data_IF_459946030693
#
_entry.id   IF_459946030693
#
_cell.length_a   1.000
_cell.length_b   1.000
_cell.length_c   1.000
_cell.angle_alpha   90.00
_cell.angle_beta   90.00
_cell.angle_gamma   90.00
#
_symmetry.space_group_name_H-M   'P 1'
#
loop_
_entity.id
_entity.type
_entity.pdbx_description
1 polymer ?
#
# COMPACT_ATOMS: atom_id res chain seq x y z
N UNK A 1 -0.24 23.46 9.31
CA UNK A 1 0.55 23.25 7.78
C UNK A 1 1.52 22.42 8.08
N UNK A 2 1.51 21.05 8.20
CA UNK A 2 2.74 20.56 8.16
C UNK A 2 4.02 20.54 7.24
N UNK A 3 5.00 20.59 7.67
CA UNK A 3 6.54 20.67 7.35
C UNK A 3 6.70 19.79 6.46
N UNK A 4 7.60 19.49 5.46
CA UNK A 4 7.99 18.49 4.48
C UNK A 4 9.35 18.53 5.14
N UNK A 5 9.33 16.67 5.10
CA UNK A 5 10.67 16.74 5.57
C UNK A 5 11.66 15.45 4.60
N UNK A 6 12.81 15.51 4.81
CA UNK A 6 13.47 14.05 4.21
C UNK A 6 12.80 12.42 4.44
N UNK A 7 13.01 11.77 3.30
CA UNK A 7 12.35 10.57 3.80
C UNK A 7 13.02 9.60 4.04
N UNK A 8 14.62 10.33 5.13
CA UNK A 8 15.67 9.31 5.35
C UNK A 8 15.61 8.27 6.61
N UNK A 9 14.40 8.45 6.96
CA UNK A 9 14.24 7.19 8.29
C UNK A 9 13.03 5.93 7.45
N UNK A 10 14.03 4.79 7.15
CA UNK A 10 12.97 3.70 6.16
C UNK A 10 11.72 3.55 7.10
N UNK A 11 11.00 3.69 6.65
CA UNK A 11 9.77 2.81 7.23
C UNK A 11 9.43 1.41 7.90
N UNK A 12 9.12 1.26 9.28
CA UNK A 12 9.06 0.13 10.06
C UNK A 12 7.71 -0.68 9.06
N UNK A 13 7.92 -1.80 8.18
CA UNK A 13 6.80 -2.87 7.92
C UNK A 13 6.66 -3.61 9.29
N UNK A 14 5.52 -3.30 9.96
CA UNK A 14 4.81 -4.51 10.38
C UNK A 14 4.05 -5.29 9.69
N UNK A 15 4.32 -6.44 10.55
CA UNK A 15 3.03 -7.33 9.90
C UNK A 15 1.34 -7.30 10.19
N UNK A 16 0.70 -7.79 9.10
CA UNK A 16 -0.35 -7.13 8.79
C UNK A 16 -1.01 -6.09 8.13
N UNK A 17 0.14 -5.10 8.15
CA UNK A 17 0.05 -3.79 7.51
C UNK A 17 -0.25 -3.70 5.83
N UNK A 18 -1.23 -2.74 5.72
CA UNK A 18 -1.38 -2.90 3.81
C UNK A 18 -0.58 -1.24 3.84
N UNK A 19 0.37 -1.26 2.75
CA UNK A 19 0.72 -0.15 2.16
C UNK A 19 0.11 -0.31 0.90
N UNK A 20 -0.90 0.78 0.97
CA UNK A 20 -1.14 1.59 -1.01
C UNK A 20 -0.32 2.36 -0.93
N UNK A 21 0.55 2.14 -2.47
CA UNK A 21 1.52 3.43 -3.25
C UNK A 21 0.85 3.60 -4.40
N UNK A 22 0.47 4.86 -4.35
CA UNK A 22 0.41 5.68 -5.51
C UNK A 22 2.04 5.54 -6.27
N UNK A 23 2.10 5.37 -7.66
CA UNK A 23 3.00 5.51 -8.51
C UNK A 23 3.10 6.06 -9.65
N UNK A 24 3.32 6.87 -10.08
CA UNK A 24 3.49 7.10 -11.67
C UNK A 24 4.53 6.32 -12.38
N UNK A 25 4.10 5.07 -13.74
CA UNK A 25 4.98 4.62 -14.20
C UNK A 25 6.14 5.21 -15.23
N UNK A 26 6.11 6.36 -15.26
CA UNK A 26 7.30 7.15 -15.98
C UNK A 26 8.27 8.04 -15.16
N UNK A 27 7.66 8.05 -13.30
CA UNK A 27 8.11 9.09 -12.66
C UNK A 27 9.63 7.47 -11.66
N UNK A 28 10.56 8.35 -11.01
CA UNK A 28 11.16 7.24 -10.18
C UNK A 28 10.54 7.67 -9.13
N UNK A 29 10.49 6.19 -8.46
CA UNK A 29 10.15 5.21 -7.39
C UNK A 29 11.18 5.88 -6.08
N UNK A 30 10.22 6.61 -5.30
CA UNK A 30 10.96 7.63 -3.93
C UNK A 30 11.19 6.53 -3.14
N UNK A 31 12.29 6.86 -1.92
CA UNK A 31 13.07 6.67 -1.43
C UNK A 31 12.64 5.41 -0.30
N UNK A 32 11.33 5.91 0.06
CA UNK A 32 10.38 5.37 1.20
C UNK A 32 9.56 4.30 0.38
N UNK A 33 9.20 4.59 -0.74
CA UNK A 33 8.64 3.53 -0.75
C UNK A 33 9.23 2.38 -1.84
N UNK A 34 10.73 2.44 -2.12
CA UNK A 34 11.83 1.53 -2.16
C UNK A 34 11.65 0.64 -1.62
N UNK A 35 11.96 1.40 -0.52
CA UNK A 35 12.36 0.72 1.32
C UNK A 35 11.17 -0.11 1.39
N UNK A 36 10.09 0.34 1.74
CA UNK A 36 8.78 -0.74 1.32
C UNK A 36 8.37 -1.42 0.93
N UNK A 37 9.21 -1.98 -0.51
CA UNK A 37 8.44 -2.63 -1.64
C UNK A 37 9.62 -3.87 -1.28
N UNK A 38 10.52 -3.49 -0.68
CA UNK A 38 12.04 -4.58 -0.40
C UNK A 38 11.70 -4.97 1.29
N UNK A 39 10.78 -4.38 1.81
CA UNK A 39 10.79 -5.19 3.01
C UNK A 39 9.56 -5.64 3.14
N UNK A 40 8.11 -5.35 2.55
CA UNK A 40 6.59 -6.02 2.94
C UNK A 40 7.29 -7.99 2.30
N UNK A 41 6.06 -8.32 2.58
CA UNK A 41 6.16 -9.94 1.86
C UNK A 41 5.48 -9.72 0.72
N UNK A 42 4.99 -8.98 0.49
CA UNK A 42 3.61 -9.24 -1.13
C UNK A 42 3.83 -8.10 -1.83
N UNK A 43 3.98 -8.43 -3.15
CA UNK A 43 3.27 -6.43 -3.47
C UNK A 43 2.24 -6.93 -4.78
N UNK A 44 1.49 -6.82 -4.74
CA UNK A 44 0.13 -6.55 -5.14
C UNK A 44 0.20 -5.21 -6.51
N UNK A 45 0.51 -5.19 -8.15
CA UNK A 45 0.78 -4.20 -8.64
C UNK A 45 -0.05 -4.23 -9.59
N UNK A 46 -0.22 -2.96 -10.09
CA UNK A 46 -0.97 -2.73 -11.52
C UNK A 46 0.23 -2.70 -12.65
N UNK A 47 -0.50 -3.69 -13.38
CA UNK A 47 0.47 -4.01 -14.27
C UNK A 47 1.06 -3.11 -15.35
N UNK A 48 0.58 -1.63 -15.30
CA UNK A 48 1.78 -1.01 -16.17
C UNK A 48 3.14 -0.80 -15.55
N UNK A 49 3.05 -1.12 -14.09
CA UNK A 49 4.26 -0.31 -12.84
C UNK A 49 4.89 -1.92 -12.77
N UNK A 50 4.98 -3.26 -13.97
CA UNK A 50 5.82 -3.93 -13.81
C UNK A 50 7.16 -4.06 -14.47
N UNK A 51 7.60 -2.88 -14.98
CA UNK A 51 8.53 -2.77 -15.17
C UNK A 51 9.47 -2.18 -13.72
N UNK A 52 9.17 -1.23 -12.86
CA UNK A 52 9.19 -0.63 -11.85
C UNK A 52 9.14 -2.26 -10.70
N UNK A 53 8.34 -3.30 -10.53
CA UNK A 53 8.62 -4.17 -9.64
C UNK A 53 9.75 -5.01 -10.10
N UNK A 54 10.19 -5.30 -11.51
CA UNK A 54 11.09 -6.01 -11.55
C UNK A 54 12.48 -4.99 -11.28
N UNK A 55 12.81 -4.18 -10.78
CA UNK A 55 13.85 -3.08 -10.48
C UNK A 55 13.93 -3.15 -9.39
N UNK A 56 13.00 -3.32 -8.70
CA UNK A 56 12.78 -3.23 -7.01
C UNK A 56 12.87 -4.20 -6.27
N UNK A 57 12.05 -5.16 -7.23
CA UNK A 57 11.87 -6.43 -5.56
C UNK A 57 13.09 -7.47 -5.53
N UNK A 58 13.49 -7.37 -4.24
CA UNK A 58 14.33 -8.62 -4.23
C UNK A 58 14.41 -10.00 -4.57
N UNK A 59 15.79 -10.31 -5.11
CA UNK A 59 15.79 -11.97 -5.40
C UNK A 59 14.69 -12.55 -4.41
N UNK A 60 13.73 -12.96 -4.89
CA UNK A 60 12.74 -14.27 -4.16
C UNK A 60 11.85 -13.69 -3.76
N UNK A 61 11.59 -12.33 -3.81
CA UNK A 61 10.05 -11.55 -3.36
C UNK A 61 9.08 -11.87 -4.32
N UNK A 62 7.82 -11.79 -3.61
CA UNK A 62 6.52 -12.33 -3.73
C UNK A 62 6.08 -11.36 -4.45
N UNK A 63 5.33 -11.54 -5.86
CA UNK A 63 4.92 -10.07 -6.36
C UNK A 63 3.43 -10.94 -7.16
N UNK A 64 2.25 -10.07 -7.41
CA UNK A 64 1.39 -10.71 -7.88
C UNK A 64 0.67 -9.53 -9.03
N UNK A 65 0.45 -9.68 -9.97
CA UNK A 65 -0.54 -8.51 -10.76
C UNK A 65 -1.52 -8.43 -10.64
N UNK A 66 -2.71 -7.05 -10.91
CA UNK A 66 -3.63 -6.70 -10.84
C UNK A 66 -4.35 -7.57 -11.64
N UNK A 67 -5.90 -8.48 -11.13
CA UNK A 67 -6.58 -8.63 -11.84
C UNK A 67 -7.36 -7.28 -12.96
N UNK A 68 -7.47 -7.75 -14.51
CA UNK A 68 -7.55 -6.81 -14.58
C UNK A 68 -9.34 -5.78 -14.72
N UNK A 69 -9.78 -6.67 -14.24
CA UNK A 69 -11.25 -6.45 -13.27
C UNK A 69 -11.17 -5.19 -12.35
N UNK A 70 -9.53 -5.18 -11.72
CA UNK A 70 -9.63 -4.51 -10.33
C UNK A 70 -9.73 -3.07 -11.21
N UNK A 71 -9.82 -2.56 -12.25
CA UNK A 71 -9.54 -1.08 -12.26
C UNK A 71 -10.40 -0.46 -12.70
N UNK A 72 -11.62 -1.27 -13.09
CA UNK A 72 -12.79 -0.43 -13.59
C UNK A 72 -13.79 -0.14 -12.62
N UNK A 73 -14.07 -0.32 -11.28
CA UNK A 73 -15.24 -0.33 -10.96
C UNK A 73 -15.33 -0.75 -9.53
N UNK A 74 -13.97 -0.30 -8.64
CA UNK A 74 -14.14 -1.03 -7.17
C UNK A 74 -13.40 -0.12 -6.15
N UNK A 75 -13.16 -0.35 -5.08
CA UNK A 75 -12.33 0.34 -3.77
C UNK A 75 -11.02 0.43 -4.23
N UNK A 76 -9.87 1.36 -3.63
CA UNK A 76 -8.72 1.44 -4.30
C UNK A 76 -8.08 0.49 -3.70
N UNK A 77 -8.15 -0.18 -2.83
CA UNK A 77 -7.78 -1.26 -1.81
C UNK A 77 -8.22 -2.74 -2.36
N UNK A 78 -7.43 -3.55 -2.70
CA UNK A 78 -8.04 -4.68 -3.12
C UNK A 78 -8.58 -5.74 -2.12
N UNK A 79 -9.57 -6.61 -2.48
CA UNK A 79 -9.98 -7.10 -1.02
C UNK A 79 -9.02 -8.24 -0.81
N UNK A 80 -8.10 -8.66 -2.03
CA UNK A 80 -6.76 -9.52 -1.48
C UNK A 80 -5.66 -9.38 -0.90
N UNK A 81 -5.61 -7.54 -0.89
CA UNK A 81 -4.53 -7.00 -0.15
C UNK A 81 -5.06 -7.43 1.24
N UNK A 82 -6.32 -7.37 1.48
CA UNK A 82 -7.02 -7.29 3.17
C UNK A 82 -6.49 -8.85 3.87
N UNK A 83 -6.90 -9.97 2.79
CA UNK A 83 -7.33 -10.72 3.08
C UNK A 83 -5.49 -11.59 3.07
N UNK A 84 -4.49 -11.22 2.79
CA UNK A 84 -3.19 -11.53 3.13
C UNK A 84 -2.70 -10.55 4.29
N UNK A 85 -3.10 -9.22 4.14
CA UNK A 85 -2.93 -8.69 5.89
C UNK A 85 -3.65 -9.42 6.70
N UNK A 86 -4.92 -9.47 6.76
CA UNK A 86 -5.60 -10.88 7.83
C UNK A 86 -4.73 -11.48 8.47
N UNK A 87 -4.43 -12.46 7.46
CA UNK A 87 -3.47 -13.74 7.69
C UNK A 87 -1.99 -12.95 8.25
N UNK A 88 -1.55 -12.38 8.49
CA UNK A 88 -0.57 -11.40 8.95
C UNK A 88 0.88 -11.25 8.29
N UNK A 89 0.33 -10.98 6.71
CA UNK A 89 1.76 -10.77 6.24
C UNK A 89 1.75 -9.24 5.97
N UNK A 90 2.51 -8.77 5.74
CA UNK A 90 3.27 -7.05 4.95
C UNK A 90 2.94 -7.21 3.75
N UNK A 91 1.78 -6.21 3.30
CA UNK A 91 1.41 -6.03 1.67
C UNK A 91 1.78 -4.94 1.35
N UNK A 92 2.19 -4.65 0.08
CA UNK A 92 2.27 -3.62 -0.67
C UNK A 92 1.73 -3.68 -1.50
N UNK A 93 0.93 -2.25 -2.15
CA UNK A 93 -0.51 -2.71 -3.39
C UNK A 93 0.14 -1.30 -3.89
N UNK A 94 0.71 -1.14 -5.13
CA UNK A 94 1.21 -0.43 -5.89
C UNK A 94 0.10 -0.23 -7.34
N UNK A 95 -0.47 1.00 -7.39
CA UNK A 95 -1.35 1.37 -8.29
C UNK A 95 -1.02 2.92 -9.26
N UNK A 96 -0.98 2.91 -10.44
CA UNK A 96 -0.92 3.64 -11.48
C UNK A 96 -1.39 5.23 -10.86
N UNK A 97 -0.87 5.81 -10.68
CA UNK A 97 -1.63 7.48 -10.49
C UNK A 97 -2.65 7.79 -11.05
N UNK A 98 -3.90 8.25 -10.67
CA UNK A 98 -4.57 8.44 -11.36
C UNK A 98 -5.69 9.71 -10.71
N UNK A 99 -6.42 10.24 -11.33
CA UNK A 99 -7.56 11.28 -10.82
C UNK A 99 -8.38 9.97 -10.12
N UNK A 100 -8.95 9.38 -11.09
CA UNK A 100 -10.01 8.33 -11.12
C UNK A 100 -9.68 7.62 -10.26
N UNK A 101 -8.30 7.07 -9.94
CA UNK A 101 -8.14 6.23 -8.45
C UNK A 101 -8.03 7.09 -7.25
N UNK A 102 -7.46 7.89 -7.39
CA UNK A 102 -7.48 8.86 -6.04
C UNK A 102 -8.94 9.11 -5.59
N UNK A 103 -10.01 9.78 -5.82
CA UNK A 103 -11.32 9.69 -5.86
C UNK A 103 -11.69 8.34 -5.07
N UNK A 104 -11.28 7.22 -5.48
CA UNK A 104 -11.60 6.06 -4.62
C UNK A 104 -10.40 5.47 -3.89
N UNK A 105 -9.48 6.18 -3.11
CA UNK A 105 -8.92 6.14 -1.82
C UNK A 105 -9.75 6.00 -0.17
N UNK A 106 -10.67 6.61 -0.28
CA UNK A 106 -11.66 6.92 0.56
C UNK A 106 -12.78 5.27 0.52
N UNK A 107 -12.79 4.90 -0.66
CA UNK A 107 -13.71 3.73 -0.75
C UNK A 107 -12.66 2.51 -0.12
N UNK A 108 -13.69 2.53 1.08
CA UNK A 108 -13.17 0.69 1.55
C UNK A 108 -14.05 -0.21 1.08
N UNK A 109 -13.01 -1.40 0.95
CA UNK A 109 -14.09 -2.68 0.72
C UNK A 109 -14.93 -3.11 1.95
N UNK A 110 -15.55 -3.66 1.15
CA UNK A 110 -16.88 -4.14 2.49
C UNK A 110 -16.23 -4.56 3.83
N UNK A 111 -14.85 -5.98 3.49
CA UNK A 111 -14.66 -6.49 4.61
C UNK A 111 -13.92 -5.60 5.47
N UNK A 112 -13.50 -4.46 5.42
CA UNK A 112 -12.76 -3.50 6.23
C UNK A 112 -13.81 -2.21 6.63
N UNK A 113 -15.01 -2.11 5.97
CA UNK A 113 -16.02 -1.41 6.79
C UNK A 113 -16.97 -2.38 7.50
N UNK A 114 -16.62 -3.60 7.90
CA UNK A 114 -17.22 -4.29 9.39
C UNK A 114 -16.08 -4.43 9.91
N UNK A 115 -15.16 -4.46 9.72
CA UNK A 115 -13.78 -4.54 10.46
C UNK A 115 -14.01 -3.13 11.68
N UNK A 116 -14.24 -2.03 10.64
CA UNK A 116 -14.34 -0.96 10.69
C UNK A 116 -15.56 -0.26 12.24
N UNK A 117 -16.32 -0.89 12.14
CA UNK A 117 -17.79 -0.37 13.01
C UNK A 117 -17.69 0.05 14.45
N UNK A 118 -16.36 -0.59 15.27
CA UNK A 118 -16.13 0.00 16.40
C UNK A 118 -15.52 1.23 16.52
N UNK A 119 -15.19 2.04 15.53
CA UNK A 119 -14.16 3.37 15.99
C UNK A 119 -13.81 3.66 14.48
N UNK A 120 -13.00 5.02 15.12
CA UNK A 120 -11.92 5.62 13.25
C UNK A 120 -10.75 4.43 13.23
N UNK A 121 -10.75 3.83 12.20
CA UNK A 121 -9.41 3.42 11.85
C UNK A 121 -8.08 4.16 11.38
N UNK A 122 -7.22 4.10 11.74
CA UNK A 122 -5.98 4.82 12.01
C UNK A 122 -5.57 4.71 10.68
N UNK A 123 -5.26 5.45 10.05
CA UNK A 123 -4.53 5.59 8.39
C UNK A 123 -3.40 6.54 8.50
N UNK A 124 -2.26 6.20 8.12
CA UNK A 124 -1.56 6.97 8.15
C UNK A 124 -1.12 8.11 6.16
N UNK A 125 -1.12 8.92 6.31
CA UNK A 125 -1.32 9.07 4.74
C UNK A 125 0.42 9.84 4.53
N UNK A 126 0.91 9.22 3.46
CA UNK A 126 2.02 9.66 3.36
C UNK A 126 1.94 10.94 2.02
N UNK A 127 2.07 12.03 1.61
CA UNK A 127 2.35 12.77 0.71
C UNK A 127 3.65 12.85 -0.01
N UNK A 128 3.72 11.98 -1.05
CA UNK A 128 5.14 12.29 -1.75
C UNK A 128 5.58 13.62 -2.79
N UNK A 129 6.58 14.03 -3.03
CA UNK A 129 7.09 14.93 -4.06
C UNK A 129 7.73 14.62 -5.17
N UNK A 130 8.00 15.32 -5.81
CA UNK A 130 9.22 14.68 -7.16
C UNK A 130 10.27 14.70 -6.82
N UNK A 131 10.68 15.57 -5.71
CA UNK A 131 11.68 15.75 -5.12
C UNK A 131 12.18 15.15 -3.79
N UNK A 132 11.55 13.66 -3.65
CA UNK A 132 12.00 12.71 -2.75
C UNK A 132 11.58 13.45 -1.27
N UNK A 133 10.63 14.48 -1.29
CA UNK A 133 10.39 15.12 0.24
C UNK A 133 8.93 14.49 0.16
N UNK A 134 8.51 14.49 1.67
CA UNK A 134 7.36 13.87 2.21
C UNK A 134 6.96 14.25 3.44
N UNK A 135 5.66 14.45 3.34
CA UNK A 135 4.07 15.25 4.45
C UNK A 135 3.88 13.42 4.83
N UNK A 136 3.68 13.52 6.27
CA UNK A 136 3.15 12.34 7.08
C UNK A 136 2.24 12.75 8.12
N UNK A 137 1.04 12.72 7.73
CA UNK A 137 -0.14 12.96 8.49
C UNK A 137 -0.81 11.40 8.90
N UNK A 138 -1.25 11.50 10.38
CA UNK A 138 -2.00 10.39 10.57
C UNK A 138 -3.49 10.89 11.19
N UNK A 139 -4.34 10.25 10.56
CA UNK A 139 -5.87 10.63 9.77
C UNK A 139 -6.55 9.03 10.64
N UNK A 140 -8.11 9.74 10.88
CA UNK A 140 -9.06 8.61 10.83
C UNK A 140 -9.37 8.54 9.28
N UNK A 141 -9.38 7.48 9.22
CA UNK A 141 -10.15 6.64 8.19
C UNK A 141 -11.60 7.36 7.66
N UNK A 142 -12.30 8.18 8.47
CA UNK A 142 -13.30 8.60 7.86
C UNK A 142 -13.03 10.31 7.15
N UNK A 143 -11.52 10.78 7.95
CA UNK A 143 -11.33 12.27 8.05
C UNK A 143 -10.58 12.67 6.60
N UNK A 144 -10.19 10.72 6.16
CA UNK A 144 -9.12 10.93 5.08
C UNK A 144 -9.71 11.76 3.79
N UNK A 145 -10.87 11.81 3.80
CA UNK A 145 -11.35 12.49 2.54
C UNK A 145 -11.17 14.11 2.27
N UNK A 146 -11.27 14.25 3.38
CA UNK A 146 -11.26 15.57 4.03
C UNK A 146 -9.85 16.52 3.83
N UNK A 147 -8.65 15.54 3.86
CA UNK A 147 -7.16 15.75 4.52
C UNK A 147 -6.76 15.46 2.65
N UNK A 148 -6.88 14.53 2.06
CA UNK A 148 -6.42 14.34 1.00
C UNK A 148 -6.75 15.43 -0.18
N UNK A 149 -7.93 16.54 0.10
CA UNK A 149 -8.05 17.82 -0.67
C UNK A 149 -7.32 19.05 0.24
N UNK A 150 -6.79 18.70 1.01
CA UNK A 150 -5.14 19.79 1.21
C UNK A 150 -3.81 19.84 0.25
N UNK A 151 -3.80 18.54 -0.31
CA UNK A 151 -2.62 18.10 -0.60
C UNK A 151 -2.85 18.47 -2.83
N UNK A 152 -2.34 18.50 -3.23
CA UNK A 152 -2.05 19.27 -4.24
C UNK A 152 -2.20 18.10 -5.90
N UNK A 153 -2.32 18.46 -6.64
CA UNK A 153 -2.41 17.22 -8.19
C UNK A 153 -1.32 16.60 -8.41
N UNK A 154 -0.31 17.53 -7.78
CA UNK A 154 1.06 16.49 -8.22
C UNK A 154 1.83 15.56 -7.36
N UNK A 155 1.34 15.78 -6.21
CA UNK A 155 1.80 14.70 -5.17
C UNK A 155 1.13 13.30 -5.36
N UNK A 156 2.18 12.43 -5.04
CA UNK A 156 1.64 11.35 -4.97
C UNK A 156 1.50 10.58 -3.95
N UNK A 157 0.56 9.97 -3.50
CA UNK A 157 0.30 9.24 -1.70
C UNK A 157 0.73 7.52 -1.33
N UNK A 158 0.74 7.67 -0.24
CA UNK A 158 1.36 6.64 0.18
C UNK A 158 0.27 6.45 1.96
N UNK A 159 -0.97 5.11 1.39
CA UNK A 159 -1.34 5.24 2.44
C UNK A 159 -0.98 3.68 3.32
N UNK A 160 -0.77 4.15 4.91
CA UNK A 160 -0.71 2.83 5.28
C UNK A 160 -1.77 2.53 6.34
N UNK A 161 -2.28 1.40 6.26
CA UNK A 161 -3.34 0.92 6.82
C UNK A 161 -2.72 -0.57 7.14
N UNK A 162 -3.52 -1.08 9.24
CA UNK A 162 -3.05 -1.90 9.98
C UNK A 162 -2.37 -1.35 11.22
N UNK A 163 -1.82 -2.30 11.87
CA UNK A 163 -1.77 -3.73 11.24
C UNK A 163 -3.04 -4.35 11.56
N UNK A 164 -3.37 -4.74 10.79
CA UNK A 164 -4.97 -5.88 10.76
C UNK A 164 -5.01 -7.06 11.53
N UNK A 165 -4.37 -7.20 12.16
CA UNK A 165 -4.61 -8.88 12.68
C UNK A 165 -5.08 -8.91 14.04
N UNK A 166 -6.64 -9.36 13.20
CA UNK A 166 -7.03 -9.93 14.20
C UNK A 166 -6.70 -10.90 15.04
N UNK A 167 -7.12 -10.61 16.81
CA UNK A 167 -6.86 -12.11 17.05
C UNK A 167 -6.90 -13.53 17.22
N UNK A 168 -6.57 -13.57 15.55
CA UNK A 168 -6.77 -15.15 15.74
C UNK A 168 -4.99 -16.02 15.74
N UNK A 169 -4.96 -17.01 16.46
CA UNK A 169 -3.13 -17.09 16.22
C UNK A 169 -2.80 -17.64 14.70
N UNK A 170 -1.56 -16.65 14.78
CA UNK A 170 0.01 -16.88 13.45
C UNK A 170 -0.45 -18.60 13.55
N UNK A 171 -0.87 -18.88 12.20
CA UNK A 171 -0.45 -20.29 11.90
C UNK A 171 0.54 -19.72 10.99
N UNK A 172 2.01 -20.53 10.98
CA UNK A 172 2.96 -20.50 10.33
C UNK A 172 2.82 -21.37 8.87
N UNK A 173 2.29 -20.50 8.14
CA UNK A 173 2.44 -20.91 6.71
C UNK A 173 4.01 -21.21 6.22
N UNK A 174 4.39 -22.06 6.65
CA UNK A 174 5.67 -23.19 6.18
C UNK A 174 5.80 -22.86 4.73
N UNK A 175 6.60 -22.25 3.68
CA UNK A 175 6.53 -22.19 2.54
C UNK A 175 7.54 -23.22 1.70
N UNK A 176 7.40 -23.85 1.59
CA UNK A 176 7.54 -25.41 1.10
C UNK A 176 8.45 -24.81 -0.27
N UNK A 177 9.36 -24.40 -0.69
CA UNK A 177 10.01 -24.27 -1.47
C UNK A 177 9.68 -25.78 -1.98
N UNK A 178 9.26 -25.97 -2.79
CA UNK A 178 9.39 -27.27 -4.13
C UNK A 178 10.84 -26.76 -4.49
N UNK A 179 11.55 -27.45 -4.05
CA UNK A 179 13.18 -27.89 -4.88
C UNK A 179 12.84 -28.51 -6.38
N UNK A 180 12.99 -27.71 -7.17
CA UNK A 180 13.24 -28.51 -8.66
C UNK A 180 14.66 -29.48 -8.13
N UNK A 181 14.30 -31.22 -8.34
CA UNK A 181 14.85 -31.64 -8.35
C UNK A 181 15.14 -32.11 -10.14
N UNK A 182 16.28 -32.48 -10.33
CA UNK A 182 16.73 -33.30 -11.17
C UNK A 182 16.43 -33.66 -12.98
#
# INVERSE_FOLDING_TARGET
MGDYQSARQAPTVDPGQIWLIEQNSASLICGLDRDVLTNVNVVIYDRALAPLVSQVLPIGGYAEPMPVRAHTAGPAILPRAFELAEEGWSVAQLVEASASRRSRIPLLPPTLTRATRSGAFPVRLIAKTAADRCRVVDVGLRELTEVLCEFGEDELFTLVLGPLVSARAAHPHAFAANGLAG
#
